data_IF_765251524183
#
_entry.id   IF_765251524183
#
_cell.length_a   1.000
_cell.length_b   1.000
_cell.length_c   1.000
_cell.angle_alpha   90.00
_cell.angle_beta   90.00
_cell.angle_gamma   90.00
#
_symmetry.space_group_name_H-M   'P 1'
#
loop_
_entity.id
_entity.type
_entity.pdbx_description
1 polymer ?
#
# COMPACT_ATOMS: atom_id res chain seq x y z
N UNK A 1 -4.74 15.30 8.62
CA UNK A 1 -3.92 14.24 8.52
C UNK A 1 -2.91 13.39 7.80
N UNK A 2 -3.09 13.20 6.68
CA UNK A 2 -2.80 12.47 5.82
C UNK A 2 -2.64 13.12 4.22
N UNK A 3 -1.69 13.54 3.66
CA UNK A 3 -1.71 14.32 2.48
C UNK A 3 -1.58 13.49 1.30
N UNK A 4 -1.72 14.11 -0.02
CA UNK A 4 -1.41 13.33 -0.97
C UNK A 4 0.13 13.12 -1.11
N UNK A 5 0.42 12.52 -2.08
CA UNK A 5 2.17 11.75 -2.09
C UNK A 5 2.69 13.10 -2.66
N UNK A 6 4.00 13.77 -2.25
CA UNK A 6 4.60 14.16 -2.69
C UNK A 6 6.20 13.49 -2.56
N UNK A 7 6.84 13.40 -3.34
CA UNK A 7 7.75 12.45 -3.92
C UNK A 7 8.81 13.30 -3.25
N UNK A 8 9.85 13.45 -2.33
CA UNK A 8 11.00 13.67 -1.98
C UNK A 8 11.96 13.84 -2.82
N UNK A 9 12.36 15.43 -3.16
CA UNK A 9 13.55 15.45 -4.35
C UNK A 9 14.98 14.20 -4.10
N UNK A 10 15.00 13.41 -5.18
CA UNK A 10 15.71 12.49 -4.99
C UNK A 10 17.83 13.19 -4.94
N UNK A 11 18.18 12.51 -3.83
CA UNK A 11 19.47 12.73 -3.27
C UNK A 11 20.27 11.63 -3.99
N UNK A 12 21.37 11.91 -4.92
CA UNK A 12 22.44 10.95 -6.05
C UNK A 12 22.88 9.76 -4.35
N UNK A 13 22.76 9.02 -4.74
CA UNK A 13 23.30 7.62 -3.71
C UNK A 13 22.63 7.19 -2.75
N UNK A 14 20.78 7.81 -2.66
CA UNK A 14 19.60 7.31 -1.68
C UNK A 14 19.50 5.20 -2.22
N UNK A 15 19.44 5.33 -0.84
CA UNK A 15 18.96 4.01 -0.70
C UNK A 15 17.66 3.55 -1.43
N UNK A 16 16.95 2.61 -2.27
CA UNK A 16 15.76 2.52 -2.74
C UNK A 16 14.75 2.35 -1.96
N UNK A 17 13.51 2.93 -2.12
CA UNK A 17 12.76 3.94 -0.97
C UNK A 17 11.85 1.59 -1.52
N UNK A 18 11.15 1.76 -0.56
CA UNK A 18 10.05 0.64 -0.39
C UNK A 18 8.49 1.13 0.14
N UNK A 19 7.72 0.67 -0.92
CA UNK A 19 6.24 1.36 -1.05
C UNK A 19 5.52 -0.31 -0.90
N UNK A 20 4.79 -0.44 0.18
CA UNK A 20 3.57 -1.32 0.21
C UNK A 20 2.14 -1.00 -0.64
N UNK A 21 1.74 -1.08 -0.91
CA UNK A 21 0.20 -0.53 -1.79
C UNK A 21 -0.32 -1.94 -1.43
N UNK A 22 -1.80 -1.33 -0.90
CA UNK A 22 -3.22 -2.46 -0.78
C UNK A 22 -4.09 -1.57 -0.57
N UNK A 23 -5.10 -2.28 -1.42
CA UNK A 23 -6.36 -1.90 -1.35
C UNK A 23 -7.15 -1.76 0.47
N UNK A 24 -8.04 -1.32 1.29
CA UNK A 24 -8.38 -1.30 2.39
C UNK A 24 -9.62 -1.33 2.05
N UNK A 25 -10.43 -1.90 3.14
CA UNK A 25 -12.41 -1.93 3.40
C UNK A 25 -12.75 -1.43 4.39
N UNK A 26 -12.44 -2.22 5.47
CA UNK A 26 -12.80 -2.35 6.74
C UNK A 26 -11.98 -3.47 7.96
N UNK A 27 -11.43 -3.54 7.54
CA UNK A 27 -10.21 -4.97 8.11
C UNK A 27 -8.82 -4.32 8.83
N UNK A 28 -9.38 -3.26 9.76
CA UNK A 28 -8.84 -2.32 10.72
C UNK A 28 -8.01 -3.62 11.54
N UNK A 29 -7.98 -4.91 12.08
CA UNK A 29 -7.18 -5.43 12.97
C UNK A 29 -6.18 -5.90 11.72
N UNK A 30 -6.42 -6.57 10.72
CA UNK A 30 -5.23 -6.65 9.56
C UNK A 30 -4.73 -5.57 9.01
N UNK A 31 -4.86 -4.17 8.78
CA UNK A 31 -4.38 -3.09 8.96
C UNK A 31 -3.00 -2.87 9.78
N UNK A 32 -3.53 -3.24 11.14
CA UNK A 32 -3.11 -2.78 12.12
C UNK A 32 -1.34 -4.32 12.45
N UNK A 33 -2.43 -5.07 12.14
CA UNK A 33 -1.13 -6.43 11.65
C UNK A 33 0.12 -5.92 10.54
N UNK A 34 -0.26 -5.74 9.54
CA UNK A 34 0.38 -5.11 8.18
C UNK A 34 1.19 -3.75 8.86
N UNK A 35 0.67 -3.10 9.23
CA UNK A 35 1.72 -2.00 9.63
C UNK A 35 2.48 -2.22 10.11
N UNK A 36 2.63 -2.86 11.34
CA UNK A 36 3.56 -3.57 12.63
C UNK A 36 4.40 -4.00 12.27
N UNK A 37 4.08 -5.13 11.04
CA UNK A 37 4.89 -6.27 10.86
C UNK A 37 6.00 -5.42 9.92
N UNK A 38 5.35 -5.06 8.64
CA UNK A 38 6.44 -4.14 7.82
C UNK A 38 7.35 -2.93 8.26
N UNK A 39 6.45 -2.62 9.56
CA UNK A 39 7.50 -0.89 9.64
C UNK A 39 8.66 -0.60 9.69
N UNK A 40 9.41 -1.84 9.82
CA UNK A 40 11.18 -2.22 9.68
C UNK A 40 11.44 -1.75 8.33
N UNK A 41 10.65 -2.25 7.46
CA UNK A 41 11.44 -2.76 6.21
C UNK A 41 10.53 -1.73 4.92
N UNK A 42 9.31 -1.32 5.22
CA UNK A 42 8.59 -0.44 4.49
C UNK A 42 9.09 1.25 4.40
N UNK A 43 9.11 1.96 3.81
CA UNK A 43 9.38 3.46 3.70
C UNK A 43 7.97 4.30 3.89
N UNK A 44 7.17 3.47 2.90
CA UNK A 44 5.51 3.78 2.81
C UNK A 44 4.54 2.99 2.61
N UNK A 45 3.56 3.18 3.54
CA UNK A 45 2.41 2.02 2.79
C UNK A 45 1.20 3.28 2.38
N UNK A 46 1.24 2.52 0.99
CA UNK A 46 0.13 3.46 -0.25
C UNK A 46 -1.39 2.59 0.24
N UNK A 47 -2.15 3.36 0.99
CA UNK A 47 -3.49 2.32 1.30
C UNK A 47 -4.51 3.23 0.65
N UNK A 48 -5.16 3.01 -0.85
CA UNK A 48 -6.42 3.31 -1.76
C UNK A 48 -7.41 2.75 -0.70
N UNK A 49 -8.53 3.54 -0.72
CA UNK A 49 -10.01 3.29 0.12
C UNK A 49 -10.95 3.73 -1.04
N UNK A 50 -11.85 3.47 -1.37
CA UNK A 50 -12.94 3.77 -1.96
C UNK A 50 -13.86 4.09 -1.15
N UNK A 51 -15.00 4.74 -1.90
CA UNK A 51 -16.31 5.63 -1.35
C UNK A 51 -17.58 4.30 -1.63
N UNK A 52 -17.18 3.23 -2.56
CA UNK A 52 -17.98 2.26 -2.85
C UNK A 52 -17.56 0.69 -2.46
N UNK A 53 -18.41 0.07 -2.46
CA UNK A 53 -18.10 -1.82 -2.46
C UNK A 53 -17.47 -2.30 -3.74
N UNK A 54 -17.14 -3.45 -4.19
CA UNK A 54 -16.38 -3.79 -5.09
C UNK A 54 -17.46 -4.27 -6.25
N UNK A 55 -18.78 -4.33 -5.51
CA UNK A 55 -20.06 -4.29 -6.02
C UNK A 55 -21.14 -3.19 -6.55
N UNK A 56 -20.31 -1.98 -5.97
CA UNK A 56 -20.65 -1.09 -6.44
C UNK A 56 -21.72 -0.36 -5.12
N UNK A 57 -21.83 -0.82 -4.01
CA UNK A 57 -22.42 -0.19 -3.23
C UNK A 57 -21.97 1.06 -2.34
N UNK A 58 -22.52 2.23 -2.28
CA UNK A 58 -21.83 3.28 -1.29
C UNK A 58 -21.38 2.50 0.11
N UNK A 59 -20.51 3.29 0.84
CA UNK A 59 -19.87 2.85 1.84
C UNK A 59 -19.53 4.02 2.51
N UNK A 60 -19.14 4.14 4.15
CA UNK A 60 -18.14 5.15 4.45
C UNK A 60 -16.78 4.68 4.05
N UNK A 61 -16.03 6.21 4.19
CA UNK A 61 -14.52 5.99 4.08
C UNK A 61 -13.87 5.44 5.57
N UNK A 62 -14.50 4.17 5.40
CA UNK A 62 -13.85 3.90 6.85
C UNK A 62 -12.32 4.25 7.30
N UNK A 63 -11.43 4.16 7.08
CA UNK A 63 -10.17 4.51 7.43
C UNK A 63 -10.10 6.16 7.61
N UNK A 64 -11.04 6.87 6.97
CA UNK A 64 -10.37 8.18 6.92
C UNK A 64 -11.25 8.82 8.64
N UNK A 65 -12.65 8.18 8.79
CA UNK A 65 -13.02 7.97 9.81
C UNK A 65 -12.52 7.54 11.05
N UNK A 66 -11.82 6.05 10.99
CA UNK A 66 -10.91 6.12 12.03
C UNK A 66 -9.33 6.63 12.02
N UNK A 67 -8.79 7.48 10.99
CA UNK A 67 -7.46 7.25 10.58
C UNK A 67 -6.84 7.70 12.04
N UNK A 68 -6.99 8.40 13.32
CA UNK A 68 -6.31 8.56 14.48
C UNK A 68 -5.88 7.16 14.96
N UNK A 69 -6.56 6.32 14.97
CA UNK A 69 -6.30 4.89 14.97
C UNK A 69 -4.66 4.54 14.88
N UNK A 70 -4.38 4.67 13.87
CA UNK A 70 -3.13 4.71 13.33
C UNK A 70 -2.24 5.48 13.58
N UNK A 71 -2.53 6.78 14.40
CA UNK A 71 -1.50 8.32 14.10
C UNK A 71 -0.02 7.64 14.47
N UNK A 72 0.09 6.65 15.04
CA UNK A 72 1.87 5.79 15.05
C UNK A 72 2.66 5.90 13.66
N UNK A 73 1.68 5.49 12.42
CA UNK A 73 2.41 5.66 11.23
C UNK A 73 1.84 6.36 10.21
N UNK A 74 1.46 7.78 11.06
CA UNK A 74 1.11 9.17 9.68
C UNK A 74 2.34 9.71 8.80
N UNK A 75 3.10 9.44 9.23
CA UNK A 75 4.44 9.84 8.23
C UNK A 75 4.75 8.68 7.61
N UNK A 76 3.88 7.92 7.48
CA UNK A 76 4.20 6.57 6.49
C UNK A 76 3.10 6.09 5.74
N UNK A 77 2.11 6.89 6.23
CA UNK A 77 1.06 6.41 5.24
C UNK A 77 0.57 7.52 4.32
N UNK A 78 0.49 7.12 2.70
CA UNK A 78 0.07 7.50 1.97
C UNK A 78 -1.59 7.48 1.63
N UNK A 79 -2.07 8.28 1.98
CA UNK A 79 -3.88 7.84 1.65
C UNK A 79 -4.49 8.05 0.38
N UNK A 80 -4.69 7.48 -0.42
CA UNK A 80 -5.77 7.37 -1.66
C UNK A 80 -7.15 7.37 -1.72
N UNK A 81 -7.88 8.08 -1.30
CA UNK A 81 -9.34 8.49 -1.21
C UNK A 81 -9.49 8.02 -3.23
N UNK A 82 -10.47 6.90 -3.06
CA UNK A 82 -10.96 6.54 -4.58
C UNK A 82 -12.61 7.09 -5.33
N UNK A 83 -12.84 7.93 -5.24
CA UNK A 83 -14.24 8.59 -5.26
C UNK A 83 -14.74 8.31 -6.46
N UNK A 84 -15.63 7.18 -6.70
CA UNK A 84 -16.49 6.60 -7.97
C UNK A 84 -17.89 6.63 -7.84
N UNK A 85 -18.39 6.64 -9.21
CA UNK A 85 -20.21 6.83 -8.90
C UNK A 85 -20.32 5.57 -8.33
N UNK A 86 -22.02 5.78 -7.71
CA UNK A 86 -22.57 4.26 -7.11
C UNK A 86 -22.47 2.96 -8.64
N UNK A 87 -22.28 2.04 -8.24
CA UNK A 87 -22.70 1.08 -9.38
C UNK A 87 -20.99 0.48 -9.78
N UNK A 88 -20.46 1.68 -10.03
CA UNK A 88 -19.05 1.52 -9.91
C UNK A 88 -18.32 0.20 -9.76
N UNK A 89 -17.79 -0.80 -10.73
CA UNK A 89 -16.55 -2.26 -10.20
C UNK A 89 -15.67 -1.39 -9.87
N UNK A 90 -15.16 -1.30 -9.37
CA UNK A 90 -13.96 -0.82 -8.35
C UNK A 90 -12.37 -1.35 -8.66
N UNK A 91 -12.84 -2.75 -8.76
CA UNK A 91 -11.81 -4.05 -8.62
C UNK A 91 -10.60 -3.62 -9.33
N UNK A 92 -10.67 -3.76 -10.68
CA UNK A 92 -9.45 -3.31 -11.81
C UNK A 92 -9.41 -1.93 -11.62
N UNK A 93 -10.09 -0.88 -11.45
CA UNK A 93 -9.84 0.83 -10.77
C UNK A 93 -8.89 0.85 -10.11
N UNK A 94 -9.16 0.08 -9.13
CA UNK A 94 -8.57 0.22 -7.85
C UNK A 94 -7.01 0.14 -7.67
N UNK A 95 -6.61 -1.23 -8.49
CA UNK A 95 -5.28 -1.36 -8.89
C UNK A 95 -4.70 -0.04 -9.86
N UNK A 96 -5.18 -0.01 -10.79
CA UNK A 96 -5.04 1.13 -11.96
C UNK A 96 -4.67 2.19 -11.29
N UNK A 97 -5.27 2.65 -10.11
CA UNK A 97 -5.62 4.13 -9.56
C UNK A 97 -4.01 4.04 -8.55
N UNK A 98 -3.72 3.22 -7.74
CA UNK A 98 -3.06 3.41 -7.13
C UNK A 98 -1.45 2.96 -8.19
N UNK A 99 -1.30 2.75 -8.92
CA UNK A 99 -0.37 2.11 -9.79
C UNK A 99 -0.07 3.98 -10.68
N UNK A 100 -1.29 4.46 -10.93
CA UNK A 100 -0.74 5.97 -11.41
C UNK A 100 -0.32 7.12 -10.08
N UNK A 101 -0.80 6.89 -8.93
CA UNK A 101 -0.19 7.27 -7.62
C UNK A 101 1.35 7.41 -7.76
N UNK A 102 1.90 6.10 -7.78
CA UNK A 102 3.18 5.22 -8.27
C UNK A 102 4.15 6.10 -9.23
N UNK A 103 3.48 7.23 -10.19
CA UNK A 103 4.77 7.44 -11.45
C UNK A 103 5.27 8.32 -10.97
N UNK A 104 5.71 8.34 -9.68
CA UNK A 104 6.71 9.62 -9.90
C UNK A 104 7.79 8.72 -8.56
N UNK A 105 7.57 7.27 -8.64
CA UNK A 105 8.68 6.41 -8.01
C UNK A 105 9.88 6.57 -8.79
N UNK A 106 11.32 6.43 -8.34
CA UNK A 106 12.31 6.36 -8.72
C UNK A 106 12.60 4.15 -9.32
N UNK A 107 13.21 4.40 -10.91
CA UNK A 107 13.47 3.22 -11.48
C UNK A 107 13.96 2.01 -10.09
N UNK A 108 14.61 2.41 -9.59
CA UNK A 108 15.12 1.79 -8.60
C UNK A 108 14.11 1.51 -6.86
N UNK A 109 13.24 2.10 -6.67
CA UNK A 109 12.11 1.75 -5.90
C UNK A 109 11.67 0.55 -6.05
N UNK A 110 11.35 -0.12 -4.70
CA UNK A 110 10.66 -1.23 -4.87
C UNK A 110 9.37 -0.88 -4.70
N UNK A 111 8.26 -1.55 -5.59
CA UNK A 111 6.81 -1.46 -4.97
C UNK A 111 6.87 -2.73 -4.49
N UNK A 112 5.55 -3.07 -3.42
CA UNK A 112 4.70 -4.30 -3.27
C UNK A 112 3.37 -3.90 -3.34
N UNK A 113 2.37 -5.00 -4.13
CA UNK A 113 1.17 -5.08 -4.03
C UNK A 113 0.41 -6.23 -4.19
N UNK A 114 0.01 -6.23 -2.88
CA UNK A 114 -1.09 -7.39 -2.39
C UNK A 114 -2.43 -6.52 -2.16
N UNK A 115 -3.17 -8.46 -1.21
CA UNK A 115 -4.07 -8.01 -0.88
C UNK A 115 -3.96 -7.64 0.73
N UNK A 116 -5.06 -6.67 1.52
CA UNK A 116 -4.68 -6.57 2.63
C UNK A 116 -4.05 -7.41 3.53
N UNK A 117 -4.92 -8.96 3.00
CA UNK A 117 -4.40 -10.17 4.12
C UNK A 117 -3.29 -10.95 3.82
N UNK A 118 -2.74 -10.51 2.62
CA UNK A 118 -1.46 -11.21 1.91
C UNK A 118 -0.59 -10.34 2.34
N UNK A 119 -0.10 -10.66 3.51
CA UNK A 119 1.10 -9.99 4.27
C UNK A 119 2.60 -10.51 4.53
N UNK A 120 3.27 -10.01 3.83
CA UNK A 120 4.88 -10.54 3.41
C UNK A 120 5.65 -10.53 4.47
N UNK A 121 6.40 -11.60 4.93
CA UNK A 121 7.52 -11.89 6.53
C UNK A 121 7.97 -10.83 5.93
N UNK A 122 8.24 -9.96 7.09
CA UNK A 122 9.60 -8.67 7.26
C UNK A 122 11.20 -9.71 7.32
N UNK A 123 11.29 -10.57 7.51
CA UNK A 123 12.24 -11.68 7.63
C UNK A 123 12.87 -11.83 6.61
N UNK A 124 11.92 -11.75 5.02
CA UNK A 124 12.01 -12.30 4.16
C UNK A 124 12.42 -11.07 3.13
N UNK A 125 12.45 -10.09 3.20
CA UNK A 125 12.64 -8.88 2.39
C UNK A 125 13.76 -8.57 2.07
N UNK A 126 15.17 -9.07 2.61
CA UNK A 126 16.41 -8.90 1.94
C UNK A 126 17.11 -9.86 0.92
N UNK A 127 16.11 -11.22 1.37
CA UNK A 127 15.60 -12.32 0.52
C UNK A 127 15.82 -11.97 -0.74
N UNK A 128 14.08 -11.78 -0.92
CA UNK A 128 13.14 -11.07 -2.23
C UNK A 128 14.53 -9.99 -2.96
N UNK A 129 14.60 -8.90 -2.22
CA UNK A 129 15.27 -7.92 -2.53
C UNK A 129 16.56 -8.10 -3.50
N UNK A 130 17.28 -9.06 -2.88
CA UNK A 130 18.34 -9.30 -3.47
C UNK A 130 18.21 -10.46 -4.73
N UNK A 131 17.17 -10.96 -4.95
CA UNK A 131 16.76 -11.24 -6.41
C UNK A 131 15.99 -10.43 -7.31
N UNK A 132 15.93 -9.19 -7.08
CA UNK A 132 15.12 -8.37 -7.96
C UNK A 132 16.00 -8.15 -9.39
N UNK A 133 17.69 -7.79 -8.74
CA UNK A 133 18.52 -7.53 -9.89
C UNK A 133 18.55 -8.56 -11.16
N UNK A 134 17.86 -9.78 -10.64
CA UNK A 134 18.24 -10.89 -11.53
C UNK A 134 16.65 -10.74 -12.29
N UNK A 135 15.22 -10.72 -11.48
CA UNK A 135 14.24 -10.81 -11.76
C UNK A 135 13.20 -9.24 -11.78
N UNK A 136 12.65 -8.93 -12.66
CA UNK A 136 11.98 -8.02 -12.34
C UNK A 136 10.45 -7.89 -11.98
N UNK A 137 10.67 -9.12 -11.10
CA UNK A 137 9.40 -9.72 -10.77
C UNK A 137 9.74 -10.52 -9.53
N UNK A 138 9.58 -10.16 -8.18
CA UNK A 138 9.70 -11.27 -7.23
C UNK A 138 7.93 -11.66 -6.73
N UNK A 139 7.65 -12.50 -6.52
CA UNK A 139 6.40 -13.36 -5.47
C UNK A 139 6.92 -14.11 -4.28
N UNK A 140 6.33 -13.35 -2.84
CA UNK A 140 6.23 -13.98 -1.95
C UNK A 140 5.45 -15.46 -2.11
N UNK A 141 6.18 -16.87 -1.86
CA UNK A 141 5.44 -17.43 -1.92
C UNK A 141 5.08 -18.21 -0.60
N UNK A 142 3.86 -18.95 -0.44
CA UNK A 142 3.38 -18.89 1.37
C UNK A 142 3.38 -17.63 1.62
N UNK A 143 3.13 -16.83 1.40
CA UNK A 143 2.19 -15.76 2.05
C UNK A 143 0.70 -15.95 2.74
N UNK A 144 1.12 -17.36 3.61
CA UNK A 144 -0.40 -16.68 4.84
C UNK A 144 -0.83 -15.99 5.58
N UNK A 145 -1.87 -15.81 5.50
CA UNK A 145 -3.21 -15.06 6.08
C UNK A 145 -1.99 -15.38 7.89
N UNK A 146 -2.00 -14.65 8.12
CA UNK A 146 -1.77 -14.83 9.67
C UNK A 146 -2.74 -14.68 10.86
#
# INVERSE_FOLDING_TARGET
MFDTFVNPEPLENEKPLVYDCFNFFNEFDLLEIRLNELDGVVDYFVLCESNVTHNGIPKPMYFKENEKRFSKFKDKIIYLPMIVPEGSNVDHQQKSFVINALRDCKDSDIIIYSDLDEIPKASKFDEAISKLPEHNLVCFAGMNCM
#
